data_IF_839063693736
#
_entry.id   IF_839063693736
#
_cell.length_a   1.000
_cell.length_b   1.000
_cell.length_c   1.000
_cell.angle_alpha   90.00
_cell.angle_beta   90.00
_cell.angle_gamma   90.00
#
_symmetry.space_group_name_H-M   'P 1'
#
loop_
_entity.id
_entity.type
_entity.pdbx_description
1 polymer ?
#
# COMPACT_ATOMS: atom_id res chain seq x y z
N UNK A 1 -0.61 14.04 -21.14
CA UNK A 1 -1.57 14.50 -20.51
C UNK A 1 -3.19 14.44 -20.62
N UNK A 2 -3.05 15.38 -21.73
CA UNK A 2 -4.84 15.45 -22.24
C UNK A 2 -5.54 14.31 -22.18
N UNK A 3 -5.06 13.04 -22.95
CA UNK A 3 -5.67 11.87 -23.17
C UNK A 3 -6.34 11.05 -22.11
N UNK A 4 -5.81 11.25 -20.74
CA UNK A 4 -6.31 10.59 -19.68
C UNK A 4 -7.65 11.54 -19.06
N UNK A 5 -7.58 13.18 -19.64
CA UNK A 5 -8.39 13.70 -18.89
C UNK A 5 -9.91 13.61 -20.07
N UNK A 6 -9.36 13.49 -21.40
CA UNK A 6 -10.40 13.66 -21.92
C UNK A 6 -11.24 11.97 -22.19
N UNK A 7 -10.45 11.01 -21.34
CA UNK A 7 -10.92 9.36 -21.96
C UNK A 7 -12.02 9.38 -20.24
N UNK A 8 -11.32 10.35 -19.12
CA UNK A 8 -12.38 10.60 -18.34
C UNK A 8 -13.68 11.60 -18.68
N UNK A 9 -13.99 12.38 -18.95
CA UNK A 9 -15.10 13.35 -19.54
C UNK A 9 -15.49 12.88 -20.38
N UNK A 10 -15.32 11.55 -21.40
CA UNK A 10 -16.07 10.25 -21.94
C UNK A 10 -16.66 9.39 -21.66
N UNK A 11 -16.24 9.17 -19.85
CA UNK A 11 -16.36 8.16 -18.96
C UNK A 11 -16.06 6.75 -19.97
N UNK A 12 -15.26 6.73 -20.83
CA UNK A 12 -14.42 5.29 -20.51
C UNK A 12 -13.20 5.07 -19.67
N UNK A 13 -13.68 4.20 -18.84
CA UNK A 13 -13.13 3.61 -17.42
C UNK A 13 -11.85 2.53 -17.80
N UNK A 14 -11.66 1.90 -19.35
CA UNK A 14 -10.82 1.07 -20.01
C UNK A 14 -9.46 2.50 -20.51
N UNK A 15 -10.04 3.33 -21.48
CA UNK A 15 -8.98 4.06 -21.56
C UNK A 15 -8.13 5.01 -20.86
N UNK A 16 -9.34 5.09 -19.70
CA UNK A 16 -8.90 6.20 -18.59
C UNK A 16 -7.55 5.26 -17.79
N UNK A 17 -7.69 4.20 -17.24
CA UNK A 17 -7.42 2.98 -16.59
C UNK A 17 -5.87 2.97 -17.61
N UNK A 18 -6.24 2.59 -19.08
CA UNK A 18 -4.60 2.22 -19.85
C UNK A 18 -3.66 3.47 -19.73
N UNK A 19 -4.39 5.23 -20.12
CA UNK A 19 -3.72 6.38 -20.25
C UNK A 19 -3.11 6.08 -18.50
N UNK A 20 -3.64 6.09 -17.51
CA UNK A 20 -3.04 5.92 -15.91
C UNK A 20 -1.78 4.96 -15.85
N UNK A 21 -2.16 4.00 -16.91
CA UNK A 21 -1.07 2.74 -16.44
C UNK A 21 0.46 3.83 -16.82
N UNK A 22 0.22 4.37 -18.42
CA UNK A 22 1.21 4.64 -19.20
C UNK A 22 2.05 5.82 -18.37
N UNK A 23 1.22 6.84 -17.69
CA UNK A 23 1.75 7.95 -17.11
C UNK A 23 2.42 7.50 -15.78
N UNK A 24 2.03 6.46 -15.02
CA UNK A 24 2.50 5.65 -13.37
C UNK A 24 3.95 4.99 -14.26
N UNK A 25 3.77 4.26 -15.19
CA UNK A 25 4.64 3.36 -16.01
C UNK A 25 6.00 4.48 -16.27
N UNK A 26 5.80 6.39 -17.00
CA UNK A 26 7.03 6.89 -17.30
C UNK A 26 7.77 6.86 -15.53
N UNK A 27 7.26 7.22 -15.02
CA UNK A 27 8.00 7.12 -13.44
C UNK A 27 8.81 6.00 -13.49
N UNK A 28 8.53 4.71 -13.43
CA UNK A 28 9.17 3.56 -12.97
C UNK A 28 10.11 3.23 -13.94
N UNK A 29 10.09 3.65 -15.36
CA UNK A 29 10.71 4.00 -15.90
C UNK A 29 12.21 4.77 -15.71
N UNK A 30 11.60 6.04 -15.27
CA UNK A 30 12.95 6.83 -15.17
C UNK A 30 13.65 6.82 -13.30
N UNK A 31 12.83 6.18 -12.50
CA UNK A 31 13.06 5.75 -11.11
C UNK A 31 14.06 4.74 -10.70
N UNK A 32 14.42 3.82 -12.26
CA UNK A 32 15.33 2.46 -12.21
C UNK A 32 16.61 2.04 -11.71
N UNK A 33 16.88 2.02 -10.51
CA UNK A 33 17.89 1.82 -9.94
C UNK A 33 18.09 0.36 -10.34
N UNK A 34 19.13 -0.02 -11.08
CA UNK A 34 20.18 -1.24 -11.28
C UNK A 34 21.69 -1.37 -10.99
N UNK A 35 22.00 -0.29 -10.83
CA UNK A 35 23.76 -0.24 -10.85
C UNK A 35 24.22 -1.07 -9.57
N UNK A 36 23.55 -0.99 -8.56
CA UNK A 36 24.33 -1.93 -7.29
C UNK A 36 23.89 -2.87 -6.50
N UNK A 37 23.15 -3.82 -7.59
CA UNK A 37 22.47 -4.83 -6.78
C UNK A 37 22.77 -6.28 -7.94
N UNK A 38 23.13 -7.35 -7.42
CA UNK A 38 22.99 -8.26 -7.94
C UNK A 38 21.46 -8.86 -7.31
N UNK A 39 20.69 -9.13 -8.28
CA UNK A 39 19.35 -9.54 -7.89
C UNK A 39 19.18 -11.08 -7.66
N UNK A 40 20.06 -11.39 -7.07
CA UNK A 40 19.89 -12.94 -6.24
C UNK A 40 18.76 -13.17 -4.96
N UNK A 41 17.54 -13.80 -5.28
CA UNK A 41 16.84 -14.03 -4.32
C UNK A 41 16.83 -15.55 -3.58
N UNK A 42 16.94 -16.01 -2.41
CA UNK A 42 16.52 -17.10 -1.95
C UNK A 42 15.46 -17.65 -1.92
N UNK A 43 15.40 -18.41 -2.34
CA UNK A 43 13.83 -19.57 -2.92
C UNK A 43 13.79 -21.11 -2.69
N UNK A 44 12.82 -21.49 -2.00
CA UNK A 44 12.67 -22.29 -1.65
C UNK A 44 12.67 -23.42 -3.17
N UNK A 45 12.51 -24.52 -3.33
CA UNK A 45 12.22 -25.39 -4.25
C UNK A 45 10.96 -25.13 -5.03
N UNK A 46 10.12 -25.05 -4.54
CA UNK A 46 8.41 -25.08 -5.00
C UNK A 46 8.52 -23.05 -5.73
N UNK A 47 9.12 -22.54 -5.02
CA UNK A 47 9.19 -20.94 -5.40
C UNK A 47 10.02 -20.71 -6.51
N UNK A 48 11.25 -21.36 -6.52
CA UNK A 48 12.43 -21.48 -7.63
C UNK A 48 11.73 -22.05 -9.13
N UNK A 49 10.75 -23.10 -8.86
CA UNK A 49 10.24 -23.69 -9.99
C UNK A 49 8.84 -22.48 -10.99
N UNK A 50 8.68 -21.75 -9.76
CA UNK A 50 7.54 -20.53 -10.19
C UNK A 50 8.72 -19.62 -10.97
N UNK A 51 9.93 -19.32 -10.37
CA UNK A 51 10.73 -18.18 -10.55
C UNK A 51 11.22 -17.92 -12.14
N UNK A 52 11.74 -19.79 -12.54
CA UNK A 52 12.25 -19.75 -13.52
C UNK A 52 11.13 -19.83 -14.50
N UNK A 53 9.94 -19.94 -14.29
CA UNK A 53 8.76 -19.63 -15.27
C UNK A 53 8.32 -17.97 -15.50
N UNK A 54 8.82 -17.27 -14.94
CA UNK A 54 9.01 -15.96 -14.94
C UNK A 54 9.60 -15.16 -16.01
N UNK A 55 9.50 -14.30 -16.74
CA UNK A 55 10.62 -13.94 -17.70
C UNK A 55 11.45 -13.15 -17.82
N UNK A 56 12.47 -12.68 -16.64
CA UNK A 56 13.20 -12.06 -15.88
C UNK A 56 14.44 -13.26 -15.69
N UNK A 57 14.33 -14.80 -15.33
CA UNK A 57 14.93 -15.72 -15.14
C UNK A 57 16.26 -15.60 -15.72
N UNK A 58 17.58 -15.23 -15.20
CA UNK A 58 18.88 -15.43 -15.87
C UNK A 58 19.50 -17.32 -15.07
N UNK A 59 19.39 -17.59 -13.97
CA UNK A 59 19.97 -18.57 -13.66
C UNK A 59 19.73 -18.65 -12.47
N UNK A 60 19.49 -20.14 -12.05
CA UNK A 60 19.50 -20.84 -9.79
C UNK A 60 20.69 -21.87 -9.54
N UNK A 61 21.30 -21.03 -8.40
CA UNK A 61 22.18 -22.37 -8.28
C UNK A 61 21.33 -22.94 -6.63
N UNK A 62 21.50 -24.05 -6.81
CA UNK A 62 21.40 -25.32 -5.59
C UNK A 62 21.97 -24.69 -4.40
N UNK A 63 21.63 -24.31 -2.91
CA UNK A 63 22.18 -24.40 -2.04
C UNK A 63 21.84 -25.35 -0.75
N UNK A 64 20.98 -25.86 -1.28
CA UNK A 64 20.50 -27.54 -0.29
C UNK A 64 19.02 -27.62 -0.94
N UNK A 65 18.43 -28.50 -0.82
CA UNK A 65 17.20 -29.58 -1.42
C UNK A 65 16.23 -28.55 -1.23
N UNK A 66 16.34 -27.83 -0.17
CA UNK A 66 14.75 -26.65 -0.77
C UNK A 66 15.36 -25.39 -0.42
N UNK A 67 16.61 -25.06 -0.93
CA UNK A 67 16.84 -23.85 -0.89
C UNK A 67 17.82 -23.18 -1.93
N UNK A 68 17.55 -22.41 -2.92
CA UNK A 68 18.24 -21.84 -4.13
C UNK A 68 18.48 -20.57 -4.24
N UNK A 69 19.27 -20.03 -4.69
CA UNK A 69 20.09 -18.71 -5.04
C UNK A 69 19.43 -18.22 -6.89
N UNK A 70 18.78 -17.41 -6.62
CA UNK A 70 17.85 -17.30 -8.20
C UNK A 70 18.27 -16.22 -8.73
N UNK A 71 18.98 -15.56 -10.03
CA UNK A 71 19.31 -14.47 -9.87
C UNK A 71 18.44 -14.23 -11.39
N UNK A 72 18.10 -12.90 -11.71
CA UNK A 72 16.69 -12.04 -12.36
C UNK A 72 17.54 -11.06 -12.85
N UNK A 73 17.19 -10.89 -14.64
CA UNK A 73 17.85 -10.15 -15.85
C UNK A 73 17.43 -8.66 -15.68
N UNK A 74 18.31 -7.30 -15.58
CA UNK A 74 18.28 -6.11 -15.84
C UNK A 74 17.85 -5.26 -16.96
N UNK A 75 17.64 -3.84 -16.62
CA UNK A 75 16.95 -2.95 -17.54
C UNK A 75 17.61 -1.59 -17.01
N UNK A 76 18.26 -0.43 -17.69
CA UNK A 76 18.75 0.69 -17.61
C UNK A 76 18.37 2.16 -17.88
N UNK A 77 18.68 3.14 -17.20
CA UNK A 77 18.27 4.87 -17.04
C UNK A 77 19.03 5.78 -15.93
N UNK A 78 19.02 6.97 -16.22
CA UNK A 78 19.76 7.70 -14.87
C UNK A 78 19.04 8.81 -14.58
N UNK A 79 18.18 9.13 -13.40
CA UNK A 79 17.95 10.24 -12.49
C UNK A 79 18.38 10.60 -11.50
N UNK A 80 18.36 12.23 -10.75
CA UNK A 80 18.74 13.17 -10.35
C UNK A 80 18.15 13.63 -8.91
N UNK A 81 17.27 13.52 -8.51
CA UNK A 81 16.44 13.78 -7.72
C UNK A 81 16.10 13.34 -5.86
N UNK A 82 16.02 15.03 -5.35
CA UNK A 82 16.01 13.98 -3.55
C UNK A 82 15.36 13.46 -2.67
N UNK A 83 15.68 12.61 -2.02
CA UNK A 83 15.01 12.26 -0.52
C UNK A 83 14.13 13.11 0.05
N UNK A 84 14.27 14.58 0.11
CA UNK A 84 14.12 15.05 1.16
C UNK A 84 12.78 15.43 1.61
N UNK A 85 12.15 15.54 0.67
CA UNK A 85 10.35 15.56 0.75
C UNK A 85 9.50 13.94 1.92
N UNK A 86 10.13 12.93 1.95
CA UNK A 86 9.37 12.24 2.53
C UNK A 86 9.87 12.20 4.22
N UNK A 87 11.02 13.07 4.23
CA UNK A 87 10.90 13.19 6.10
C UNK A 87 9.99 14.35 6.43
N UNK A 88 9.82 15.44 6.12
CA UNK A 88 9.22 16.33 6.32
C UNK A 88 7.49 15.58 6.51
N UNK A 89 7.30 14.73 6.44
CA UNK A 89 5.45 14.45 6.80
C UNK A 89 5.66 13.32 7.92
N UNK A 90 6.87 12.97 8.36
CA UNK A 90 6.83 12.63 9.72
C UNK A 90 6.73 13.60 11.47
N UNK A 91 7.14 14.37 10.67
CA UNK A 91 7.54 15.25 12.08
C UNK A 91 6.25 16.34 12.38
N UNK A 92 5.21 15.90 11.47
CA UNK A 92 3.96 16.89 12.16
C UNK A 92 2.83 16.09 12.62
N UNK A 93 3.43 15.32 13.74
CA UNK A 93 2.52 15.18 15.00
C UNK A 93 2.36 15.77 16.37
N UNK A 94 1.79 17.00 16.52
CA UNK A 94 1.22 17.00 17.51
C UNK A 94 0.02 17.74 17.98
N UNK A 95 -0.55 16.92 18.29
CA UNK A 95 -1.81 16.44 19.10
C UNK A 95 -3.61 16.29 18.60
N UNK A 96 -3.62 16.69 17.45
CA UNK A 96 -5.01 16.34 17.10
C UNK A 96 -5.40 16.21 15.59
N UNK A 97 -4.60 15.69 15.06
CA UNK A 97 -4.89 14.39 13.74
C UNK A 97 -3.16 13.39 14.10
N UNK A 98 -3.31 12.53 14.41
CA UNK A 98 -2.50 11.04 14.07
C UNK A 98 -2.59 10.23 12.45
N UNK A 99 -1.24 10.04 12.31
CA UNK A 99 -1.23 9.46 11.30
C UNK A 99 -0.95 7.95 11.66
N UNK A 100 -1.94 7.10 10.41
CA UNK A 100 -2.33 5.73 10.90
C UNK A 100 -1.78 4.94 9.97
N UNK A 101 -1.38 5.09 8.50
CA UNK A 101 -0.77 4.43 7.77
C UNK A 101 -0.49 5.53 6.40
N UNK A 102 0.80 5.50 5.70
CA UNK A 102 0.64 5.98 4.32
C UNK A 102 0.90 4.63 3.14
N UNK A 103 0.68 5.03 1.96
CA UNK A 103 0.95 4.44 0.95
C UNK A 103 1.63 5.52 0.03
N UNK A 104 2.35 5.19 -0.90
CA UNK A 104 3.02 6.38 -2.00
C UNK A 104 2.02 7.12 -2.34
N UNK A 105 0.94 7.52 -2.67
CA UNK A 105 0.22 8.67 -3.06
C UNK A 105 -0.92 8.97 -1.84
N UNK A 106 -1.01 8.26 -0.79
CA UNK A 106 -2.29 8.01 -0.12
C UNK A 106 -1.56 8.06 1.41
N UNK A 107 -2.67 8.34 2.41
CA UNK A 107 -2.65 8.98 3.36
C UNK A 107 -3.47 8.43 4.37
N UNK A 108 -3.94 8.16 5.59
CA UNK A 108 -5.07 8.00 6.46
C UNK A 108 -4.94 8.51 7.61
N UNK A 109 -5.61 9.45 8.03
CA UNK A 109 -5.19 10.03 9.09
C UNK A 109 -6.23 10.03 9.86
N UNK A 110 -6.00 9.65 11.39
CA UNK A 110 -7.30 9.53 12.83
C UNK A 110 -7.34 11.11 13.31
N UNK A 111 -8.45 11.75 12.91
CA UNK A 111 -9.08 13.22 13.73
C UNK A 111 -9.54 13.47 14.34
N UNK A 112 -9.21 13.88 15.74
CA UNK A 112 -9.84 14.31 16.41
C UNK A 112 -11.07 15.07 16.78
N UNK A 113 -11.94 15.17 15.64
CA UNK A 113 -13.02 16.41 15.53
C UNK A 113 -13.88 16.35 16.67
N UNK A 114 -15.13 17.27 16.61
CA UNK A 114 -16.63 16.81 17.39
C UNK A 114 -17.13 16.01 17.31
N UNK A 115 -17.41 15.43 18.60
CA UNK A 115 -17.75 13.97 18.87
C UNK A 115 -19.50 14.25 18.23
N UNK A 116 -20.33 15.17 18.24
CA UNK A 116 -21.38 15.67 17.85
C UNK A 116 -21.33 15.29 15.94
N UNK A 117 -20.20 15.41 15.39
CA UNK A 117 -20.11 15.44 13.75
C UNK A 117 -20.14 14.14 13.41
N UNK A 118 -20.27 13.52 12.19
CA UNK A 118 -19.92 12.52 11.86
C UNK A 118 -18.33 12.73 10.43
N UNK A 119 -17.43 11.98 10.18
CA UNK A 119 -16.06 11.90 9.35
C UNK A 119 -16.32 12.50 8.98
N UNK A 120 -17.70 13.79 7.90
CA UNK A 120 -17.59 14.56 6.70
C UNK A 120 -16.74 16.15 7.10
N UNK A 121 -16.73 16.15 8.35
CA UNK A 121 -16.18 17.00 9.40
C UNK A 121 -15.13 17.39 8.97
N UNK A 122 -13.86 16.69 8.04
CA UNK A 122 -12.86 16.44 7.59
C UNK A 122 -11.86 17.45 9.37
N UNK A 123 -11.38 18.05 7.98
CA UNK A 123 -9.98 18.88 9.05
C UNK A 123 -10.78 19.86 9.53
N UNK A 124 -11.88 20.43 9.47
CA UNK A 124 -12.49 22.12 9.74
C UNK A 124 -12.74 21.87 11.41
N UNK A 125 -12.97 21.54 12.06
CA UNK A 125 -12.34 21.31 13.83
C UNK A 125 -11.30 21.25 14.01
N UNK A 126 -10.23 21.00 13.34
CA UNK A 126 -8.80 21.19 13.65
C UNK A 126 -8.03 22.20 13.40
N UNK A 127 -8.54 23.06 12.36
CA UNK A 127 -8.11 24.13 11.95
C UNK A 127 -8.28 25.18 13.17
N UNK A 128 -6.98 25.62 13.22
CA UNK A 128 -6.42 26.91 14.84
C UNK A 128 -6.91 27.91 13.63
N UNK A 129 -6.37 27.92 12.81
CA UNK A 129 -6.06 29.42 11.69
C UNK A 129 -6.66 29.47 10.49
N UNK A 130 -7.77 29.84 10.54
CA UNK A 130 -8.94 30.01 9.77
C UNK A 130 -8.42 30.67 8.43
N UNK A 131 -7.73 32.35 8.95
CA UNK A 131 -7.37 32.89 7.57
C UNK A 131 -6.66 32.59 6.89
N UNK A 132 -4.93 31.56 7.41
CA UNK A 132 -3.94 30.54 6.94
C UNK A 132 -4.32 29.82 6.23
N UNK A 133 -5.79 28.81 6.60
CA UNK A 133 -6.10 27.84 5.85
C UNK A 133 -7.08 27.92 4.63
N UNK A 134 -7.97 29.10 4.81
CA UNK A 134 -8.40 29.71 3.62
C UNK A 134 -7.58 30.57 2.23
N UNK A 135 -6.15 30.74 2.97
CA UNK A 135 -5.25 31.67 1.83
C UNK A 135 -4.26 30.63 1.34
N UNK A 136 -4.69 29.41 1.82
CA UNK A 136 -3.42 27.90 0.96
C UNK A 136 -4.46 26.93 0.61
N UNK A 137 -5.79 27.10 1.36
CA UNK A 137 -6.08 25.54 0.89
C UNK A 137 -6.59 25.45 -0.68
N UNK A 138 -6.62 25.81 -1.58
CA UNK A 138 -6.94 25.87 -2.83
C UNK A 138 -5.48 25.68 -3.35
N UNK A 139 -4.18 25.64 -3.01
CA UNK A 139 -2.73 25.22 -3.23
C UNK A 139 -2.32 23.87 -3.24
N UNK A 140 -3.30 23.38 -1.75
CA UNK A 140 -2.93 21.71 -1.36
C UNK A 140 -4.24 20.71 -1.48
N UNK A 141 -5.54 21.17 -1.39
CA UNK A 141 -6.64 20.61 -1.74
C UNK A 141 -7.61 20.66 -2.94
N UNK A 142 -8.00 19.50 -3.56
CA UNK A 142 -8.90 19.67 -4.28
C UNK A 142 -10.27 20.31 -4.45
N UNK A 143 -10.82 21.39 -5.13
CA UNK A 143 -11.97 22.05 -5.10
C UNK A 143 -12.53 20.95 -5.31
N UNK A 144 -13.92 21.02 -4.79
CA UNK A 144 -15.48 20.26 -5.04
C UNK A 144 -15.48 18.91 -5.37
N UNK A 145 -14.80 18.20 -4.61
CA UNK A 145 -13.78 16.46 -4.96
C UNK A 145 -13.60 16.56 -6.16
N UNK A 146 -13.45 17.43 -6.82
CA UNK A 146 -12.56 17.02 -8.40
C UNK A 146 -11.45 16.76 -8.43
N UNK A 147 -11.14 15.38 -8.60
CA UNK A 147 -9.49 15.23 -8.35
C UNK A 147 -8.62 16.09 -9.44
N UNK A 148 -7.40 16.97 -8.79
CA UNK A 148 -7.03 17.66 -9.48
C UNK A 148 -5.21 17.38 -9.28
N UNK A 149 -4.39 17.64 -10.19
CA UNK A 149 -3.19 16.98 -10.26
C UNK A 149 -2.32 17.61 -9.70
N UNK A 150 -1.36 17.04 -8.98
CA UNK A 150 -0.98 17.90 -7.45
C UNK A 150 -0.97 17.91 -5.97
N UNK A 151 -2.82 17.87 -6.32
CA UNK A 151 -3.49 17.91 -5.02
C UNK A 151 -4.23 17.20 -4.36
N UNK A 152 -3.93 16.91 -3.39
CA UNK A 152 -4.98 16.15 -2.31
C UNK A 152 -6.37 16.16 -2.32
N UNK A 153 -6.63 14.97 -2.48
CA UNK A 153 -7.90 14.84 -2.71
C UNK A 153 -8.86 13.95 -1.63
N UNK A 154 -9.69 13.99 -0.62
CA UNK A 154 -10.29 13.23 -0.19
C UNK A 154 -11.24 11.95 -0.74
N UNK A 155 -10.63 10.65 -0.76
CA UNK A 155 -10.76 9.28 -1.26
C UNK A 155 -11.85 9.07 -0.62
N UNK A 156 -11.50 8.74 0.80
CA UNK A 156 -12.20 7.72 1.83
C UNK A 156 -12.69 9.09 2.86
N UNK A 157 -13.68 8.41 3.60
CA UNK A 157 -14.03 9.07 5.30
C UNK A 157 -14.45 7.68 6.33
N UNK A 158 -14.06 7.75 7.45
CA UNK A 158 -15.06 6.83 7.91
C UNK A 158 -14.31 6.64 9.52
N UNK A 159 -15.61 5.87 10.57
CA UNK A 159 -15.69 5.92 11.56
C UNK A 159 -14.54 5.18 12.51
N UNK A 160 -13.83 3.63 11.82
CA UNK A 160 -12.99 3.09 12.04
C UNK A 160 -12.21 2.70 10.90
N UNK A 161 -10.81 2.53 11.47
CA UNK A 161 -9.35 2.19 10.68
C UNK A 161 -8.79 1.11 11.80
N UNK A 162 -8.47 -0.13 10.88
CA UNK A 162 -7.71 -1.10 11.60
C UNK A 162 -6.53 -1.31 10.54
N UNK A 163 -5.04 -1.01 10.98
CA UNK A 163 -4.18 -0.72 10.29
C UNK A 163 -3.11 -2.04 10.84
N UNK A 164 -2.76 -3.03 10.21
CA UNK A 164 -1.95 -4.10 10.71
C UNK A 164 -0.70 -3.63 10.34
N UNK A 165 -0.83 -3.68 8.84
CA UNK A 165 1.00 -3.82 8.51
C UNK A 165 0.74 -2.75 6.98
N UNK A 166 1.76 -2.25 6.25
CA UNK A 166 1.84 -1.83 5.28
C UNK A 166 1.05 -2.39 4.20
N UNK A 167 -0.20 -1.97 3.67
CA UNK A 167 -0.88 -2.06 2.85
C UNK A 167 -2.00 -3.22 3.34
N UNK A 168 -2.07 -3.16 4.41
CA UNK A 168 -3.09 -4.50 4.75
C UNK A 168 -3.81 -3.99 6.12
N UNK A 169 -4.95 -3.28 5.58
CA UNK A 169 -6.06 -2.48 6.75
C UNK A 169 -7.80 -2.77 6.26
N UNK A 170 -8.50 -2.51 7.51
CA UNK A 170 -10.19 -2.39 6.94
C UNK A 170 -10.16 -0.92 7.26
N UNK A 171 -10.87 -0.12 6.76
CA UNK A 171 -11.77 1.26 6.84
C UNK A 171 -13.34 0.67 6.38
N UNK A 172 -13.84 1.03 7.63
CA UNK A 172 -15.44 0.74 7.31
C UNK A 172 -15.96 -0.28 6.64
N UNK A 173 -15.68 -1.52 7.31
CA UNK A 173 -15.95 -3.12 6.89
C UNK A 173 -15.05 -3.49 5.41
N UNK A 174 -14.54 -2.41 4.50
CA UNK A 174 -13.85 -2.36 3.87
C UNK A 174 -11.92 -2.67 3.65
N UNK A 175 -12.22 -4.32 3.51
CA UNK A 175 -10.39 -4.88 3.65
C UNK A 175 -10.07 -4.83 2.46
N UNK A 176 -8.64 -3.96 2.77
CA UNK A 176 -7.80 -3.44 1.98
C UNK A 176 -6.41 -4.72 1.92
N UNK A 177 -6.06 -6.00 1.32
CA UNK A 177 -4.60 -6.73 1.77
C UNK A 177 -3.83 -6.72 0.59
N UNK A 178 -2.83 -6.82 0.76
CA UNK A 178 -1.80 -6.91 -0.12
C UNK A 178 -1.50 -8.21 -0.68
N UNK A 179 -1.49 -8.30 -1.83
CA UNK A 179 -1.17 -9.77 -2.43
C UNK A 179 -2.48 -10.96 -2.35
N UNK A 180 -3.47 -10.69 -1.85
CA UNK A 180 -4.56 -11.54 -1.78
C UNK A 180 -5.74 -11.32 -2.58
N UNK A 181 -6.14 -11.55 -3.05
CA UNK A 181 -7.57 -11.63 -3.94
C UNK A 181 -8.56 -12.06 -3.00
N UNK A 182 -9.48 -11.06 -3.06
CA UNK A 182 -10.63 -11.36 -1.85
C UNK A 182 -11.76 -12.00 -2.53
N UNK A 183 -12.37 -11.62 -4.02
CA UNK A 183 -12.75 -12.46 -4.29
C UNK A 183 -13.17 -13.92 -4.58
N UNK A 184 -11.71 -14.33 -4.83
CA UNK A 184 -11.19 -15.90 -4.25
C UNK A 184 -11.25 -16.57 -2.61
N UNK A 185 -11.28 -15.57 -2.16
CA UNK A 185 -11.11 -15.76 -0.63
C UNK A 185 -12.19 -15.29 0.04
N UNK A 186 -13.40 -15.47 0.30
CA UNK A 186 -14.85 -15.16 0.77
C UNK A 186 -14.09 -15.12 2.20
N UNK A 187 -13.77 -16.45 2.90
CA UNK A 187 -13.46 -16.64 4.21
C UNK A 187 -13.09 -15.29 5.00
N UNK A 188 -12.06 -14.70 4.31
CA UNK A 188 -11.21 -13.56 4.56
C UNK A 188 -12.44 -12.26 4.66
N UNK A 189 -12.56 -12.30 6.03
CA UNK A 189 -13.45 -11.22 6.28
C UNK A 189 -13.12 -10.34 7.88
N UNK A 190 -13.60 -9.56 8.12
CA UNK A 190 -13.35 -9.00 9.31
C UNK A 190 -13.32 -9.28 10.63
N UNK A 191 -14.17 -10.56 10.84
CA UNK A 191 -14.05 -11.02 12.18
C UNK A 191 -12.68 -11.99 11.69
N UNK A 192 -12.42 -12.90 10.36
CA UNK A 192 -11.19 -13.18 10.42
C UNK A 192 -9.98 -12.42 10.97
N UNK A 193 -10.31 -11.50 10.30
CA UNK A 193 -9.12 -10.32 10.68
C UNK A 193 -8.99 -10.06 12.06
N UNK A 194 -10.51 -9.65 13.17
CA UNK A 194 -10.17 -9.39 14.67
C UNK A 194 -9.79 -10.93 14.99
N UNK A 195 -9.93 -12.09 14.65
CA UNK A 195 -9.77 -13.64 15.31
C UNK A 195 -8.15 -13.14 15.41
N UNK A 196 -7.44 -13.10 14.17
CA UNK A 196 -6.08 -13.02 13.80
C UNK A 196 -5.54 -12.40 14.71
N UNK A 197 -5.78 -11.18 15.35
CA UNK A 197 -5.44 -10.16 16.07
C UNK A 197 -5.56 -10.72 17.99
N UNK A 198 -6.70 -11.34 17.85
CA UNK A 198 -6.85 -11.40 19.18
C UNK A 198 -6.36 -13.06 19.73
N UNK A 199 -6.58 -14.22 18.88
CA UNK A 199 -5.82 -15.40 19.02
C UNK A 199 -4.47 -15.54 18.84
N UNK A 200 -3.76 -14.35 17.72
CA UNK A 200 -2.08 -14.69 17.36
C UNK A 200 -2.17 -15.69 16.47
N UNK A 201 -3.40 -16.23 15.72
CA UNK A 201 -3.39 -17.18 14.85
C UNK A 201 -3.09 -16.28 13.08
N UNK A 202 -3.09 -17.31 12.27
CA UNK A 202 -2.20 -16.67 10.87
C UNK A 202 -3.48 -17.66 9.93
N UNK A 203 -3.82 -15.99 9.07
CA UNK A 203 -5.12 -16.53 7.79
C UNK A 203 -4.72 -16.79 6.23
N UNK A 204 -4.69 -18.19 5.64
CA UNK A 204 -4.39 -18.22 4.46
C UNK A 204 -5.14 -18.20 3.45
N UNK A 205 -4.60 -17.78 2.27
CA UNK A 205 -5.91 -17.27 1.08
C UNK A 205 -5.01 -18.32 0.13
N UNK A 206 -6.03 -18.76 -0.77
CA UNK A 206 -5.24 -19.53 -2.24
C UNK A 206 -5.66 -18.30 -3.05
N UNK A 207 -4.55 -17.73 -3.62
CA UNK A 207 -4.54 -17.06 -4.92
C UNK A 207 -4.75 -17.64 -6.15
N UNK A 208 -5.64 -17.95 -7.20
CA UNK A 208 -5.29 -18.63 -8.46
C UNK A 208 -4.96 -17.30 -9.33
N UNK A 209 -3.87 -17.43 -10.37
CA UNK A 209 -3.82 -16.48 -11.53
C UNK A 209 -3.49 -17.18 -12.66
N UNK A 210 -3.81 -16.44 -13.85
CA UNK A 210 -3.55 -17.27 -15.13
C UNK A 210 -2.22 -16.41 -15.44
N UNK A 211 -1.41 -17.13 -15.59
CA UNK A 211 0.15 -17.25 -16.10
C UNK A 211 0.27 -17.55 -17.71
N UNK A 212 0.67 -16.91 -18.50
CA UNK A 212 1.01 -17.07 -20.35
C UNK A 212 2.70 -17.42 -20.22
N UNK A 213 3.17 -18.31 -20.36
CA UNK A 213 4.78 -18.71 -20.77
C UNK A 213 4.79 -19.59 -22.24
N UNK A 214 5.71 -18.90 -22.92
CA UNK A 214 5.97 -19.41 -24.32
C UNK A 214 4.79 -19.73 -25.32
N UNK A 215 3.23 -19.16 -24.96
CA UNK A 215 2.32 -18.98 -25.81
C UNK A 215 1.40 -20.05 -25.43
N UNK A 216 1.76 -20.76 -23.99
CA UNK A 216 1.06 -21.89 -23.11
C UNK A 216 0.53 -21.02 -21.97
N UNK A 217 -1.30 -20.69 -22.08
CA UNK A 217 -1.30 -20.20 -21.09
C UNK A 217 -1.77 -21.71 -19.69
N UNK A 218 -1.21 -21.11 -18.05
CA UNK A 218 -1.28 -22.07 -17.41
C UNK A 218 -2.27 -21.40 -16.24
N UNK A 219 -2.80 -21.98 -15.40
CA UNK A 219 -3.73 -21.65 -14.33
C UNK A 219 -2.42 -22.36 -12.93
N UNK A 220 -2.23 -20.79 -11.96
CA UNK A 220 -1.11 -21.22 -10.72
C UNK A 220 -1.98 -20.83 -9.70
N UNK A 221 -1.79 -21.74 -8.78
CA UNK A 221 -2.27 -21.71 -7.63
C UNK A 221 -1.59 -21.49 -6.65
N UNK A 222 -1.37 -20.33 -5.75
CA UNK A 222 -0.48 -20.06 -5.04
C UNK A 222 -1.02 -20.17 -3.42
N UNK A 223 -0.56 -20.32 -2.03
CA UNK A 223 -0.84 -20.50 -0.96
C UNK A 223 -0.57 -19.61 -0.39
N UNK A 224 -0.79 -18.61 -0.01
CA UNK A 224 -0.26 -17.47 0.68
C UNK A 224 -0.73 -16.78 2.03
N UNK A 225 0.11 -16.51 2.88
CA UNK A 225 0.01 -15.64 4.66
C UNK A 225 -0.96 -14.93 4.21
N UNK A 226 -2.41 -14.93 4.48
CA UNK A 226 -2.78 -13.42 4.36
C UNK A 226 -3.21 -12.70 5.32
N UNK A 227 -3.38 -12.53 6.14
CA UNK A 227 -3.26 -12.02 7.78
C UNK A 227 -2.80 -12.49 8.95
N UNK A 228 -1.47 -12.02 9.63
CA UNK A 228 -1.16 -12.78 10.55
C UNK A 228 -1.10 -11.93 11.86
N UNK A 229 -1.67 -12.55 12.88
CA UNK A 229 -1.64 -11.68 13.88
C UNK A 229 -0.26 -11.11 15.42
N UNK A 230 0.37 -11.07 14.17
CA UNK A 230 1.87 -10.28 14.73
C UNK A 230 1.47 -8.93 14.66
N UNK A 231 1.59 -8.41 15.35
CA UNK A 231 1.45 -6.48 15.93
C UNK A 231 2.89 -6.42 15.12
N UNK A 232 3.24 -5.46 14.51
CA UNK A 232 4.59 -4.89 13.90
C UNK A 232 4.37 -3.62 14.13
N UNK A 233 3.39 -2.72 14.28
CA UNK A 233 2.78 -1.35 14.77
C UNK A 233 3.20 -1.14 15.97
N UNK A 234 3.56 0.31 16.70
CA UNK A 234 4.04 0.29 17.65
C UNK A 234 2.61 0.68 18.43
N UNK A 235 2.64 0.64 19.65
CA UNK A 235 2.51 0.39 21.25
C UNK A 235 1.96 2.17 21.68
N UNK A 236 0.68 2.26 21.83
CA UNK A 236 0.57 3.27 22.71
C UNK A 236 0.62 3.29 24.23
N UNK A 237 1.48 3.77 24.84
CA UNK A 237 1.64 3.91 26.02
C UNK A 237 0.27 4.44 27.14
N UNK A 238 -0.14 4.14 28.07
CA UNK A 238 -1.16 5.10 29.29
C UNK A 238 -0.79 6.71 29.10
N UNK A 239 0.64 7.04 29.39
CA UNK A 239 0.99 8.11 29.00
C UNK A 239 1.08 9.18 27.87
N UNK A 240 0.47 8.19 26.62
CA UNK A 240 -0.03 8.63 25.10
C UNK A 240 1.37 8.89 24.51
N UNK A 241 2.70 8.11 25.48
CA UNK A 241 3.98 7.90 24.29
C UNK A 241 3.76 6.98 23.63
N UNK A 242 4.50 6.42 22.69
CA UNK A 242 4.69 5.24 21.47
C UNK A 242 5.98 4.80 21.96
N UNK A 243 5.72 3.41 21.48
CA UNK A 243 7.15 2.12 21.62
C UNK A 243 6.92 1.29 20.21
N UNK A 244 8.05 0.72 19.47
CA UNK A 244 7.55 -0.09 18.93
C UNK A 244 7.00 -1.13 19.54
N UNK A 245 6.41 -2.04 19.29
CA UNK A 245 6.22 -3.61 19.49
C UNK A 245 6.83 -4.50 19.43
N UNK A 246 7.56 -4.82 20.30
CA UNK A 246 8.72 -5.91 20.24
C UNK A 246 8.52 -7.22 21.54
N UNK A 247 7.88 -8.34 20.55
CA UNK A 247 7.29 -9.08 21.28
C UNK A 247 8.26 -9.52 22.73
N UNK A 248 7.58 -9.76 23.94
CA UNK A 248 8.67 -10.20 24.97
C UNK A 248 9.07 -8.82 25.72
N UNK A 249 9.23 -7.66 25.33
CA UNK A 249 9.69 -6.65 26.33
C UNK A 249 8.52 -6.26 27.43
N UNK A 250 8.41 -6.40 28.45
CA UNK A 250 7.51 -5.82 29.46
C UNK A 250 8.39 -4.60 29.93
N UNK A 251 6.92 -3.35 29.79
CA UNK A 251 6.90 -2.29 30.07
C UNK A 251 6.87 -2.01 31.70
#
# INVERSE_FOLDING_TARGET
>A
MNLRQQAKDAKNEGLGQFCKLILNSAFGGDALNSEKYSNTRLLSANKTFIQHMLGGFIHSTELNDDLYAVQVDKESCRCNTCLQVAYFVLDSAKFWMHFVQGDTDSLTWAISGNPNRGPDQLFEEVIKDQRFFDTYKDCAFSENGQKQILHIGVEKQGYNCIALSPKNYIINDEIVLKGIILDQNPQINEQTFMDCINKGTIATAINTTLSQRKGVMSRLQMSKNAITGSHTKMIVLSNQSCLPFINNIKA
#
